data_IF_111231489221
#
_entry.id   IF_111231489221
#
_cell.length_a   1.000
_cell.length_b   1.000
_cell.length_c   1.000
_cell.angle_alpha   90.00
_cell.angle_beta   90.00
_cell.angle_gamma   90.00
#
_symmetry.space_group_name_H-M   'P 1'
#
loop_
_entity.id
_entity.type
_entity.pdbx_description
1 polymer ?
#
# COMPACT_ATOMS: atom_id res chain seq x y z
N UNK A 1 44.06 23.60 11.53
CA UNK A 1 43.99 22.48 10.23
C UNK A 1 42.32 22.99 9.82
N UNK A 2 42.56 23.25 8.83
CA UNK A 2 41.63 23.87 8.02
C UNK A 2 41.26 23.40 6.23
N UNK A 3 42.11 23.05 5.71
CA UNK A 3 42.62 22.54 4.79
C UNK A 3 41.85 21.07 3.93
N UNK A 4 41.49 20.40 5.47
CA UNK A 4 41.39 18.75 4.67
C UNK A 4 39.67 18.94 4.86
N UNK A 5 39.08 19.86 5.27
CA UNK A 5 37.40 19.83 5.47
C UNK A 5 36.83 20.34 4.25
N UNK A 6 37.27 20.96 3.72
CA UNK A 6 36.62 21.90 2.28
C UNK A 6 36.81 20.96 1.44
N UNK A 7 38.11 20.41 1.13
CA UNK A 7 38.66 19.46 -0.02
C UNK A 7 37.71 18.24 0.02
N UNK A 8 37.65 17.76 1.59
CA UNK A 8 36.87 16.46 1.39
C UNK A 8 34.97 16.72 1.15
N UNK A 9 34.71 17.97 1.38
CA UNK A 9 33.25 18.42 0.77
C UNK A 9 32.90 18.62 -0.41
N UNK A 10 34.11 19.35 -0.87
CA UNK A 10 34.59 19.22 -2.20
C UNK A 10 34.15 18.57 -3.09
N UNK A 11 35.18 17.17 -2.71
CA UNK A 11 35.29 15.70 -3.34
C UNK A 11 33.78 15.02 -3.28
N UNK A 12 33.31 15.13 -1.92
CA UNK A 12 31.93 14.38 -1.96
C UNK A 12 30.76 15.29 -2.75
N UNK A 13 30.65 16.74 -2.95
CA UNK A 13 29.89 17.29 -4.33
C UNK A 13 30.69 16.40 -5.53
N UNK A 14 31.67 16.18 -5.88
CA UNK A 14 31.99 15.76 -7.13
C UNK A 14 31.83 14.38 -7.37
N UNK A 15 31.69 13.31 -6.34
CA UNK A 15 31.24 12.30 -6.51
C UNK A 15 29.58 11.95 -6.67
N UNK A 16 29.24 13.16 -5.75
CA UNK A 16 27.81 12.87 -6.08
C UNK A 16 26.86 13.69 -7.47
N UNK A 17 28.10 14.79 -8.07
CA UNK A 17 27.43 14.59 -9.40
C UNK A 17 28.12 13.67 -10.26
N UNK A 18 29.23 12.85 -10.19
CA UNK A 18 29.86 11.40 -11.12
C UNK A 18 28.79 10.69 -10.79
N UNK A 19 28.24 10.22 -9.59
CA UNK A 19 27.19 9.31 -9.53
C UNK A 19 25.90 9.23 -10.42
N UNK A 20 25.46 10.74 -10.30
CA UNK A 20 23.94 11.27 -10.93
C UNK A 20 24.16 10.97 -12.71
N UNK A 21 25.90 11.54 -13.29
CA UNK A 21 26.24 11.46 -14.40
C UNK A 21 26.23 9.94 -15.08
N UNK A 22 26.95 9.16 -13.90
CA UNK A 22 27.34 7.82 -14.39
C UNK A 22 25.81 6.85 -14.43
N UNK A 23 24.60 7.34 -13.46
CA UNK A 23 23.55 6.80 -13.41
C UNK A 23 22.71 7.21 -14.53
N UNK A 24 22.78 8.18 -15.15
CA UNK A 24 22.25 8.65 -16.49
C UNK A 24 23.03 7.83 -17.57
N UNK A 25 24.61 7.94 -17.48
CA UNK A 25 24.94 7.08 -18.45
C UNK A 25 24.33 5.65 -18.68
N UNK A 26 24.12 4.90 -18.20
CA UNK A 26 24.25 3.92 -17.85
C UNK A 26 22.89 3.11 -18.23
N UNK A 27 21.72 4.09 -18.73
CA UNK A 27 20.41 3.79 -19.43
C UNK A 27 19.48 3.37 -18.51
N UNK A 28 19.60 2.35 -17.45
CA UNK A 28 19.11 1.96 -16.05
C UNK A 28 17.82 2.84 -15.72
N UNK A 29 17.03 3.16 -16.75
CA UNK A 29 15.88 3.65 -16.17
C UNK A 29 15.72 4.24 -14.41
N UNK A 30 16.13 5.43 -14.37
CA UNK A 30 15.10 6.06 -12.94
C UNK A 30 14.27 6.77 -13.35
N UNK A 31 13.08 6.13 -13.63
CA UNK A 31 11.72 6.60 -13.65
C UNK A 31 11.46 6.81 -12.05
N UNK A 32 11.27 8.21 -11.26
CA UNK A 32 10.78 8.14 -10.11
C UNK A 32 11.57 8.01 -8.80
N UNK A 33 13.15 8.25 -8.92
CA UNK A 33 13.86 8.60 -7.74
C UNK A 33 15.07 9.54 -7.90
N UNK A 34 15.23 9.90 -8.82
CA UNK A 34 15.72 11.43 -9.11
C UNK A 34 16.02 11.96 -7.19
N UNK A 35 16.60 12.31 -6.54
CA UNK A 35 16.74 13.16 -5.34
C UNK A 35 17.20 14.30 -5.85
N UNK A 36 16.79 15.03 -5.52
CA UNK A 36 16.48 16.48 -6.03
C UNK A 36 18.47 16.87 -5.13
N UNK A 37 19.06 16.54 -6.78
CA UNK A 37 20.73 16.99 -6.14
C UNK A 37 20.66 18.53 -6.08
N UNK A 38 19.80 19.38 -6.43
CA UNK A 38 19.83 20.80 -5.86
C UNK A 38 19.77 21.27 -4.84
N UNK A 39 18.89 20.12 -3.83
CA UNK A 39 18.23 20.99 -2.76
C UNK A 39 19.70 20.92 -1.56
N UNK A 40 20.46 20.70 -1.84
CA UNK A 40 22.09 20.67 -1.28
C UNK A 40 23.20 21.92 -1.48
N UNK A 41 22.50 22.65 -2.32
CA UNK A 41 23.80 23.85 -2.46
C UNK A 41 23.29 24.38 -0.77
N UNK A 42 24.76 24.33 -0.25
CA UNK A 42 24.77 25.32 0.75
C UNK A 42 24.94 26.63 0.77
N UNK A 43 23.94 27.63 1.50
CA UNK A 43 24.19 29.36 1.69
C UNK A 43 25.64 29.53 1.68
N UNK A 44 25.16 30.23 0.55
CA UNK A 44 26.57 31.08 0.64
C UNK A 44 27.40 31.83 2.25
N UNK A 45 26.31 31.43 2.71
CA UNK A 45 26.70 31.71 4.59
C UNK A 45 27.53 30.80 5.16
N UNK A 46 26.34 29.30 4.77
CA UNK A 46 27.32 27.88 4.97
C UNK A 46 28.65 28.53 4.56
N UNK A 47 29.01 28.29 3.18
CA UNK A 47 30.18 28.52 2.70
C UNK A 47 31.15 28.65 3.50
N UNK A 48 30.77 30.77 3.64
CA UNK A 48 31.25 32.08 4.08
C UNK A 48 31.99 31.13 5.31
N UNK A 49 30.64 30.41 6.27
CA UNK A 49 30.70 30.02 7.64
C UNK A 49 32.01 28.93 7.72
N UNK A 50 32.04 27.79 6.62
CA UNK A 50 32.89 26.85 6.69
C UNK A 50 34.36 27.57 6.48
N UNK A 51 34.61 28.23 5.67
CA UNK A 51 35.55 29.31 5.16
C UNK A 51 36.34 30.06 6.64
N UNK A 52 35.69 30.56 7.54
CA UNK A 52 35.84 31.61 8.57
C UNK A 52 36.11 30.48 10.10
N UNK A 53 35.56 29.50 9.72
CA UNK A 53 36.16 28.22 10.79
C UNK A 53 34.97 28.37 12.24
N UNK A 54 34.01 28.82 11.85
CA UNK A 54 32.41 28.87 12.65
C UNK A 54 32.52 27.52 13.16
N UNK A 55 32.57 27.44 14.69
CA UNK A 55 31.88 25.63 15.15
C UNK A 55 30.89 25.49 15.42
N UNK A 56 29.67 26.58 15.12
CA UNK A 56 28.38 26.46 15.25
C UNK A 56 27.58 26.29 14.17
N UNK A 57 28.27 26.74 12.96
CA UNK A 57 27.65 26.07 11.45
C UNK A 57 28.23 24.95 11.31
N UNK A 58 28.94 24.43 11.58
CA UNK A 58 29.75 22.56 11.69
C UNK A 58 28.49 22.35 12.56
N UNK A 59 28.12 22.91 13.79
CA UNK A 59 27.16 22.07 14.53
C UNK A 59 25.73 22.25 13.99
N UNK A 60 25.27 22.62 13.57
CA UNK A 60 23.93 22.94 12.45
C UNK A 60 23.98 21.82 11.31
N UNK A 61 24.96 21.94 10.32
CA UNK A 61 25.12 21.28 9.52
C UNK A 61 24.81 19.54 10.27
N UNK A 62 25.32 18.97 11.21
CA UNK A 62 25.63 17.80 11.61
C UNK A 62 24.28 17.44 11.90
N UNK A 63 23.56 18.81 12.84
CA UNK A 63 22.27 18.60 13.50
C UNK A 63 21.15 18.42 12.48
N UNK A 64 21.30 19.08 11.34
CA UNK A 64 20.53 19.05 9.65
C UNK A 64 20.25 17.99 9.48
N UNK A 65 21.42 17.12 8.93
CA UNK A 65 21.72 16.02 9.24
C UNK A 65 20.76 14.56 9.80
N UNK A 66 21.30 14.82 10.88
CA UNK A 66 20.80 14.17 11.88
C UNK A 66 19.03 14.24 11.95
N UNK A 67 18.37 15.41 12.24
CA UNK A 67 17.34 15.66 12.18
C UNK A 67 16.15 15.53 10.65
N UNK A 68 16.73 15.88 9.87
CA UNK A 68 16.44 15.31 8.36
C UNK A 68 16.17 13.24 8.66
N UNK A 69 17.39 12.99 9.31
CA UNK A 69 17.36 11.36 9.29
C UNK A 69 15.93 10.57 9.75
N UNK A 70 16.05 11.62 11.34
CA UNK A 70 15.07 11.29 12.35
C UNK A 70 13.56 11.49 11.80
N UNK A 71 12.94 12.89 11.01
CA UNK A 71 12.12 13.21 10.66
C UNK A 71 11.62 12.06 9.48
N UNK A 72 12.41 12.00 8.53
CA UNK A 72 12.40 10.66 7.59
C UNK A 72 11.80 9.03 8.58
N UNK A 73 12.48 8.96 9.81
CA UNK A 73 12.14 7.63 10.72
C UNK A 73 10.47 8.07 11.41
N UNK A 74 10.50 9.31 11.23
CA UNK A 74 8.83 9.47 12.28
C UNK A 74 7.71 9.54 11.01
N UNK A 75 8.21 9.88 9.95
CA UNK A 75 7.31 9.60 8.87
C UNK A 75 6.79 8.23 8.00
N UNK A 76 8.19 7.67 8.30
CA UNK A 76 7.60 6.10 8.05
C UNK A 76 7.25 5.16 9.48
N UNK A 77 7.36 5.52 10.67
CA UNK A 77 6.70 5.11 11.49
C UNK A 77 5.31 5.80 11.59
N UNK A 78 4.86 6.90 11.43
CA UNK A 78 3.74 7.34 11.23
C UNK A 78 2.40 6.87 10.13
N UNK A 79 3.17 6.47 9.14
CA UNK A 79 2.49 5.66 7.39
C UNK A 79 2.40 4.63 8.09
N UNK A 80 3.62 3.82 8.91
CA UNK A 80 3.20 2.44 9.54
C UNK A 80 2.21 2.02 10.86
N UNK A 81 1.78 2.93 11.72
CA UNK A 81 0.47 3.31 12.38
C UNK A 81 -0.66 3.70 11.47
N UNK A 82 -0.40 4.50 10.58
CA UNK A 82 -1.61 4.68 9.80
C UNK A 82 -2.37 2.96 9.38
N UNK A 83 -1.13 2.37 8.41
CA UNK A 83 -1.32 1.31 7.72
C UNK A 83 -2.24 0.02 8.67
N UNK A 84 -1.45 0.04 10.03
CA UNK A 84 -1.66 -0.47 11.33
C UNK A 84 -3.00 -0.34 11.78
N UNK A 85 -3.64 0.78 11.89
CA UNK A 85 -4.66 1.58 11.95
C UNK A 85 -5.87 0.87 11.04
N UNK A 86 -5.92 1.20 9.76
CA UNK A 86 -6.46 1.04 8.84
C UNK A 86 -6.69 -0.43 9.02
N UNK A 87 -5.67 -1.36 9.20
CA UNK A 87 -5.73 -3.22 9.44
C UNK A 87 -6.54 -3.39 10.53
N UNK A 88 -6.48 -2.65 11.73
CA UNK A 88 -7.11 -2.65 13.17
C UNK A 88 -8.67 -2.49 12.53
N UNK A 89 -9.19 -1.70 11.43
CA UNK A 89 -10.32 -1.22 11.46
C UNK A 89 -11.02 -2.29 10.74
N UNK A 90 -10.28 -2.17 9.27
CA UNK A 90 -10.79 -3.14 8.76
C UNK A 90 -10.82 -4.28 8.22
N UNK A 91 -9.30 -5.08 8.21
CA UNK A 91 -8.88 -5.96 7.70
C UNK A 91 -8.89 -7.45 8.81
N UNK A 92 -8.50 -6.91 9.72
CA UNK A 92 -8.41 -7.72 11.22
C UNK A 92 -9.91 -8.42 11.41
N UNK A 93 -10.80 -7.59 11.43
CA UNK A 93 -12.73 -7.85 12.31
C UNK A 93 -12.91 -8.84 10.85
N UNK A 94 -12.70 -8.78 9.47
CA UNK A 94 -13.05 -9.33 8.78
C UNK A 94 -12.87 -10.78 8.40
N UNK A 95 -10.90 -10.80 8.54
CA UNK A 95 -10.55 -12.32 8.71
C UNK A 95 -11.18 -13.18 9.85
N UNK A 96 -11.17 -12.30 11.16
CA UNK A 96 -12.04 -13.21 12.31
C UNK A 96 -13.43 -13.69 12.20
N UNK A 97 -14.15 -12.20 11.47
CA UNK A 97 -15.42 -13.17 11.29
C UNK A 97 -15.74 -13.96 10.48
N UNK A 98 -14.79 -13.79 8.81
CA UNK A 98 -14.80 -14.84 7.80
C UNK A 98 -13.91 -16.12 8.30
N UNK A 99 -13.08 -16.33 9.37
CA UNK A 99 -13.16 -17.64 9.90
C UNK A 99 -13.44 -18.05 10.41
N UNK A 100 -14.10 -17.24 11.59
CA UNK A 100 -15.15 -18.05 12.69
C UNK A 100 -16.01 -18.40 11.84
N UNK A 101 -16.74 -18.40 11.12
CA UNK A 101 -17.98 -18.90 9.95
C UNK A 101 -17.67 -20.06 9.43
N UNK A 102 -16.38 -19.96 8.46
CA UNK A 102 -15.65 -21.08 8.21
C UNK A 102 -15.61 -21.85 9.38
N UNK A 103 -15.66 -21.69 10.32
CA UNK A 103 -14.94 -23.04 11.79
C UNK A 103 -16.30 -23.33 11.65
N UNK A 104 -17.18 -22.17 12.17
CA UNK A 104 -18.91 -23.05 12.72
C UNK A 104 -18.93 -24.13 11.56
N UNK A 105 -19.36 -23.79 9.96
CA UNK A 105 -19.42 -24.72 9.65
C UNK A 105 -18.37 -25.75 9.05
N UNK A 106 -17.21 -25.92 9.08
CA UNK A 106 -16.58 -27.04 9.39
C UNK A 106 -16.29 -28.15 10.54
N UNK A 107 -17.00 -27.41 11.90
CA UNK A 107 -17.83 -28.11 12.91
C UNK A 107 -18.80 -28.96 12.54
N UNK A 108 -19.92 -28.14 12.11
CA UNK A 108 -21.13 -28.86 11.78
C UNK A 108 -20.56 -30.19 10.81
N UNK A 109 -19.56 -29.79 9.69
CA UNK A 109 -19.21 -30.81 8.42
C UNK A 109 -18.34 -32.01 9.37
N UNK A 110 -17.63 -31.67 10.05
CA UNK A 110 -17.11 -32.34 11.38
C UNK A 110 -17.92 -33.76 11.66
N UNK A 111 -18.81 -33.34 12.39
CA UNK A 111 -19.77 -33.56 13.13
C UNK A 111 -20.38 -34.63 12.22
N UNK A 112 -21.12 -34.52 10.96
CA UNK A 112 -22.28 -35.11 10.06
C UNK A 112 -20.67 -36.03 9.74
N UNK A 113 -19.17 -36.12 9.06
CA UNK A 113 -18.77 -36.91 8.74
C UNK A 113 -18.02 -37.87 10.13
N UNK A 114 -18.13 -37.71 11.71
CA UNK A 114 -17.91 -38.41 12.54
C UNK A 114 -19.22 -39.18 13.01
N UNK A 115 -20.67 -39.18 12.46
CA UNK A 115 -21.62 -39.65 12.62
C UNK A 115 -21.89 -40.74 11.64
N UNK A 116 -20.98 -40.42 10.78
CA UNK A 116 -21.27 -41.18 9.66
C UNK A 116 -19.60 -42.29 9.50
N UNK A 117 -19.17 -43.33 10.95
CA UNK A 117 -18.11 -44.03 10.68
C UNK A 117 -17.54 -44.24 9.35
N UNK A 118 -16.65 -43.62 9.34
CA UNK A 118 -16.02 -43.81 7.41
C UNK A 118 -14.95 -45.13 7.83
N UNK A 119 -14.90 -45.26 9.09
CA UNK A 119 -13.88 -46.42 8.97
C UNK A 119 -14.49 -47.93 9.08
N UNK A 120 -16.09 -48.24 9.55
CA UNK A 120 -16.64 -49.65 8.76
C UNK A 120 -16.42 -49.49 7.18
N UNK A 121 -15.68 -50.42 7.07
CA UNK A 121 -15.28 -50.81 5.27
C UNK A 121 -16.65 -51.65 4.65
N UNK A 122 -18.15 -52.04 5.66
CA UNK A 122 -18.44 -53.12 5.58
C UNK A 122 -19.87 -52.03 4.89
N UNK A 123 -20.34 -50.67 5.01
CA UNK A 123 -21.13 -50.09 4.68
C UNK A 123 -21.27 -48.45 3.97
N UNK A 124 -20.24 -48.82 2.68
CA UNK A 124 -20.20 -48.32 2.01
C UNK A 124 -21.02 -47.83 1.06
N UNK A 125 -21.82 -46.91 0.82
CA UNK A 125 -23.15 -46.40 0.25
C UNK A 125 -23.19 -45.04 -0.71
N UNK A 126 -22.72 -44.82 -2.04
CA UNK A 126 -22.73 -43.80 -2.23
C UNK A 126 -23.61 -43.37 -3.34
N UNK A 127 -24.53 -42.12 -3.45
CA UNK A 127 -25.59 -41.85 -4.81
C UNK A 127 -25.16 -41.54 -5.86
N UNK A 128 -24.57 -41.97 -7.02
CA UNK A 128 -24.55 -40.93 -8.00
C UNK A 128 -25.53 -40.84 -9.47
N UNK A 129 -25.44 -39.72 -9.43
CA UNK A 129 -26.46 -39.34 -10.39
C UNK A 129 -27.77 -39.54 -9.67
N UNK A 130 -28.84 -40.57 -9.95
CA UNK A 130 -29.72 -41.17 -9.17
C UNK A 130 -29.77 -42.88 -8.31
N UNK A 131 -28.42 -43.20 -8.82
CA UNK A 131 -28.05 -44.75 -8.70
C UNK A 131 -27.38 -45.13 -7.35
N UNK A 132 -27.72 -45.67 -6.22
CA UNK A 132 -27.30 -46.24 -5.38
C UNK A 132 -25.87 -47.24 -5.12
N UNK A 133 -25.16 -47.35 -5.14
CA UNK A 133 -23.83 -47.97 -5.15
C UNK A 133 -23.21 -48.16 -4.10
N UNK A 134 -23.06 -49.65 -3.58
CA UNK A 134 -22.40 -50.06 -2.62
C UNK A 134 -21.13 -50.78 -2.73
N UNK A 135 -20.85 -50.79 -4.11
CA UNK A 135 -19.51 -51.33 -4.33
C UNK A 135 -18.77 -49.56 -4.33
N UNK A 136 -17.23 -50.22 -4.38
CA UNK A 136 -16.04 -48.44 -4.21
C UNK A 136 -16.12 -48.45 -5.92
N UNK A 137 -16.03 -49.79 -6.54
CA UNK A 137 -15.24 -49.45 -8.07
C UNK A 137 -16.27 -49.15 -8.51
N UNK A 138 -17.72 -49.61 -8.68
CA UNK A 138 -18.64 -49.42 -9.82
C UNK A 138 -19.26 -47.68 -9.38
N UNK A 139 -18.93 -47.51 -7.78
CA UNK A 139 -18.92 -46.02 -7.53
C UNK A 139 -18.65 -45.10 -8.48
N UNK A 140 -17.04 -45.62 -8.41
CA UNK A 140 -16.16 -45.02 -9.14
C UNK A 140 -15.78 -44.72 -10.43
N UNK A 141 -16.28 -45.99 -11.07
CA UNK A 141 -16.36 -45.68 -12.39
C UNK A 141 -17.67 -44.83 -12.70
N UNK A 142 -18.95 -44.91 -12.15
CA UNK A 142 -19.77 -44.03 -12.20
C UNK A 142 -19.97 -42.65 -12.54
N UNK A 143 -18.53 -42.44 -11.32
CA UNK A 143 -18.37 -40.79 -11.28
C UNK A 143 -17.57 -40.23 -11.97
N UNK A 144 -16.54 -41.13 -12.35
CA UNK A 144 -15.73 -40.74 -13.76
C UNK A 144 -16.78 -40.49 -14.72
N UNK A 145 -17.36 -41.31 -15.15
CA UNK A 145 -18.79 -41.36 -16.38
C UNK A 145 -19.39 -40.19 -16.40
N UNK A 146 -19.90 -39.49 -15.20
CA UNK A 146 -20.53 -39.18 -14.86
C UNK A 146 -19.92 -37.34 -14.62
N UNK A 147 -18.66 -37.46 -14.65
CA UNK A 147 -17.34 -36.34 -14.64
C UNK A 147 -17.16 -36.27 -16.19
N UNK A 148 -17.14 -37.23 -17.09
CA UNK A 148 -16.84 -37.16 -18.44
C UNK A 148 -17.92 -36.76 -19.20
N UNK A 149 -19.08 -37.08 -18.71
CA UNK A 149 -20.45 -36.78 -19.49
C UNK A 149 -20.81 -35.38 -19.04
N UNK A 150 -20.19 -35.09 -17.98
CA UNK A 150 -20.05 -33.17 -17.92
C UNK A 150 -19.01 -32.48 -18.90
N UNK A 151 -17.81 -32.74 -19.18
CA UNK A 151 -16.82 -32.03 -20.24
C UNK A 151 -17.43 -32.09 -21.47
N UNK A 152 -18.56 -33.25 -21.69
CA UNK A 152 -19.44 -32.54 -23.23
C UNK A 152 -20.14 -31.31 -22.86
N UNK A 153 -20.60 -31.15 -22.15
CA UNK A 153 -21.50 -30.06 -21.80
C UNK A 153 -20.72 -28.67 -21.25
N UNK A 154 -19.76 -28.51 -20.63
CA UNK A 154 -18.94 -27.74 -20.20
C UNK A 154 -19.35 -26.79 -19.79
N UNK A 155 -20.17 -27.35 -18.38
CA UNK A 155 -20.80 -26.88 -17.62
C UNK A 155 -21.06 -27.94 -16.38
N UNK A 156 -20.04 -27.12 -15.47
CA UNK A 156 -20.02 -27.59 -14.10
C UNK A 156 -21.32 -28.33 -13.40
N UNK A 157 -21.75 -29.49 -12.97
CA UNK A 157 -22.75 -30.29 -12.40
C UNK A 157 -22.32 -30.94 -11.19
N UNK A 158 -24.01 -31.12 -11.08
CA UNK A 158 -24.11 -32.29 -9.27
C UNK A 158 -23.64 -33.52 -10.05
N UNK A 159 -22.74 -34.30 -9.39
CA UNK A 159 -22.59 -35.60 -9.68
C UNK A 159 -23.24 -36.77 -9.06
N UNK A 160 -23.68 -36.21 -7.70
CA UNK A 160 -24.03 -37.25 -7.21
C UNK A 160 -24.51 -36.86 -5.30
N UNK A 161 -24.38 -37.42 -3.83
CA UNK A 161 -24.06 -37.77 -2.46
C UNK A 161 -23.79 -38.76 -2.10
N UNK A 162 -22.77 -38.04 -1.12
CA UNK A 162 -22.00 -39.17 -0.37
C UNK A 162 -22.49 -38.56 1.15
N UNK A 163 -23.06 -39.54 1.52
CA UNK A 163 -23.33 -39.40 3.29
C UNK A 163 -24.07 -38.12 3.93
N UNK A 164 -24.52 -37.37 2.94
CA UNK A 164 -25.44 -36.05 2.89
C UNK A 164 -24.47 -34.90 2.77
N UNK A 165 -23.24 -34.95 2.12
CA UNK A 165 -22.66 -34.13 1.31
C UNK A 165 -23.20 -34.51 -0.42
N UNK A 166 -23.03 -32.83 -0.96
CA UNK A 166 -23.36 -32.96 -2.34
C UNK A 166 -21.84 -32.86 -3.52
N UNK A 167 -22.18 -33.86 -4.42
CA UNK A 167 -20.88 -34.02 -4.89
C UNK A 167 -20.92 -33.62 -6.11
N UNK A 168 -20.12 -32.42 -6.58
CA UNK A 168 -20.20 -31.29 -8.27
C UNK A 168 -19.12 -31.70 -8.20
N UNK A 169 -19.31 -31.95 -10.21
CA UNK A 169 -18.21 -31.65 -10.65
C UNK A 169 -17.38 -30.71 -11.70
N UNK A 170 -16.55 -30.14 -11.87
CA UNK A 170 -16.06 -29.01 -12.88
C UNK A 170 -14.90 -29.62 -13.63
N UNK A 171 -15.17 -28.82 -15.06
CA UNK A 171 -13.71 -29.58 -15.72
C UNK A 171 -13.21 -28.24 -15.74
N UNK A 172 -11.62 -27.98 -15.20
CA UNK A 172 -11.04 -27.09 -14.71
C UNK A 172 -10.36 -26.82 -16.47
N UNK A 173 -10.24 -26.29 -17.02
CA UNK A 173 -9.91 -25.65 -18.34
C UNK A 173 -7.88 -25.46 -18.44
N UNK A 174 -7.90 -24.81 -17.25
CA UNK A 174 -6.37 -24.23 -16.63
C UNK A 174 -5.83 -25.71 -16.50
N UNK A 175 -5.95 -26.50 -15.62
CA UNK A 175 -5.10 -27.38 -14.93
C UNK A 175 -5.58 -28.47 -16.23
N UNK A 176 -6.27 -28.52 -16.95
CA UNK A 176 -6.97 -29.45 -17.91
C UNK A 176 -6.99 -30.71 -16.93
N UNK A 177 -7.82 -30.84 -15.67
CA UNK A 177 -8.15 -31.80 -14.80
C UNK A 177 -9.79 -31.44 -14.28
N UNK A 178 -10.13 -32.75 -13.90
CA UNK A 178 -11.42 -32.67 -13.02
C UNK A 178 -11.26 -32.28 -11.85
N UNK A 179 -12.01 -31.08 -11.64
CA UNK A 179 -11.79 -30.83 -9.95
C UNK A 179 -13.52 -31.30 -9.33
N UNK A 180 -13.58 -32.17 -8.61
CA UNK A 180 -14.73 -32.57 -7.66
C UNK A 180 -15.01 -31.45 -6.14
N UNK A 181 -15.93 -30.84 -6.45
CA UNK A 181 -16.26 -30.09 -5.20
C UNK A 181 -17.54 -30.78 -4.28
N UNK A 182 -16.77 -31.28 -3.15
CA UNK A 182 -17.88 -31.86 -1.82
C UNK A 182 -18.36 -30.69 -1.14
N UNK A 183 -19.64 -30.50 -1.61
CA UNK A 183 -20.71 -29.31 -0.43
C UNK A 183 -21.11 -29.58 0.83
N UNK A 184 -21.07 -29.33 1.70
CA UNK A 184 -21.28 -29.44 2.80
C UNK A 184 -21.71 -27.72 3.36
N UNK A 185 -21.98 -27.86 4.40
CA UNK A 185 -21.78 -25.98 5.19
C UNK A 185 -20.57 -25.04 4.47
N UNK A 186 -19.09 -26.34 4.29
CA UNK A 186 -18.42 -25.56 3.79
C UNK A 186 -18.03 -26.11 1.93
N UNK A 187 -17.00 -25.61 1.60
CA UNK A 187 -16.90 -26.33 0.11
C UNK A 187 -15.33 -27.08 -0.12
N UNK A 188 -15.07 -28.30 -0.41
CA UNK A 188 -13.98 -28.72 -0.17
C UNK A 188 -13.25 -29.41 -2.38
N UNK A 189 -12.29 -29.11 -2.36
CA UNK A 189 -12.14 -29.13 -3.81
C UNK A 189 -10.93 -30.27 -3.68
N UNK A 190 -10.84 -31.04 -5.06
CA UNK A 190 -10.10 -31.99 -5.06
C UNK A 190 -10.26 -32.90 -6.15
N UNK A 191 -8.90 -33.26 -7.08
CA UNK A 191 -9.29 -33.29 -8.37
C UNK A 191 -9.40 -34.95 -8.38
N UNK A 192 -9.71 -35.31 -9.70
CA UNK A 192 -10.39 -36.76 -9.80
C UNK A 192 -9.29 -36.96 -10.82
N UNK A 193 -8.78 -38.08 -10.67
CA UNK A 193 -8.09 -39.17 -11.32
C UNK A 193 -8.66 -40.53 -12.13
N UNK A 194 -7.61 -41.16 -12.88
CA UNK A 194 -8.49 -41.64 -14.08
C UNK A 194 -8.60 -43.62 -13.15
N UNK A 195 -8.65 -43.38 -12.05
CA UNK A 195 -8.34 -44.48 -11.09
C UNK A 195 -9.61 -44.33 -10.31
N UNK A 196 -10.74 -45.41 -10.29
CA UNK A 196 -11.98 -45.48 -9.83
C UNK A 196 -12.00 -45.52 -7.98
N UNK A 197 -10.90 -46.59 -8.03
CA UNK A 197 -10.70 -46.91 -6.18
C UNK A 197 -10.16 -45.78 -5.50
N UNK A 198 -9.07 -45.37 -6.44
CA UNK A 198 -8.25 -44.03 -6.20
C UNK A 198 -9.22 -42.42 -5.61
N UNK A 199 -9.90 -42.61 -6.36
CA UNK A 199 -10.71 -41.53 -6.01
C UNK A 199 -11.93 -41.58 -4.78
N UNK A 200 -12.26 -42.61 -4.93
CA UNK A 200 -13.22 -43.08 -3.60
C UNK A 200 -11.92 -43.04 -2.13
N UNK A 201 -11.00 -43.28 -2.23
CA UNK A 201 -9.85 -42.96 -1.19
C UNK A 201 -9.58 -41.75 -0.95
N UNK A 202 -9.60 -41.14 -2.26
CA UNK A 202 -9.16 -39.50 -1.68
C UNK A 202 -10.15 -38.55 -0.96
N UNK A 203 -11.44 -39.08 -1.73
CA UNK A 203 -13.10 -38.25 -1.04
C UNK A 203 -12.76 -38.69 0.28
N UNK A 204 -12.49 -39.70 0.49
CA UNK A 204 -12.43 -40.50 2.15
C UNK A 204 -11.29 -39.54 3.05
N UNK A 205 -10.30 -39.52 2.16
CA UNK A 205 -9.33 -38.62 2.52
C UNK A 205 -9.22 -37.49 3.23
N UNK A 206 -10.13 -36.77 2.01
CA UNK A 206 -10.65 -35.21 2.13
C UNK A 206 -11.78 -35.26 3.04
N UNK A 207 -12.59 -36.21 3.31
CA UNK A 207 -13.09 -35.54 4.46
C UNK A 207 -12.63 -36.28 5.92
N UNK A 208 -11.99 -37.25 5.77
CA UNK A 208 -11.19 -37.29 7.50
C UNK A 208 -10.33 -36.16 7.26
N UNK A 209 -9.64 -35.37 6.52
CA UNK A 209 -8.37 -34.37 6.87
C UNK A 209 -9.41 -33.21 7.20
N UNK A 210 -10.77 -33.27 7.34
CA UNK A 210 -11.69 -32.46 7.97
C UNK A 210 -11.64 -31.68 9.29
N UNK A 211 -11.29 -32.69 10.07
CA UNK A 211 -10.70 -32.21 11.35
C UNK A 211 -9.42 -31.88 11.75
N UNK A 212 -8.10 -32.56 11.07
CA UNK A 212 -7.18 -31.57 11.24
C UNK A 212 -7.35 -30.14 10.25
N UNK A 213 -8.07 -29.94 9.47
CA UNK A 213 -7.99 -28.74 8.91
C UNK A 213 -8.87 -27.27 9.62
N UNK A 214 -10.21 -28.09 10.58
CA UNK A 214 -10.52 -27.76 11.34
C UNK A 214 -9.43 -27.11 12.67
N UNK A 215 -9.06 -28.16 12.91
CA UNK A 215 -7.49 -27.19 14.00
C UNK A 215 -6.68 -26.60 13.24
N UNK A 216 -6.28 -26.91 11.94
CA UNK A 216 -5.20 -25.83 11.68
C UNK A 216 -6.03 -24.22 11.41
N UNK A 217 -7.65 -24.46 11.19
CA UNK A 217 -8.08 -23.07 11.07
C UNK A 217 -8.42 -22.33 12.17
N UNK A 218 -8.73 -23.19 13.53
CA UNK A 218 -9.45 -22.33 15.16
C UNK A 218 -7.63 -22.12 15.51
N UNK A 219 -6.53 -22.87 14.95
CA UNK A 219 -4.86 -22.22 14.72
C UNK A 219 -4.64 -21.02 14.76
N UNK A 220 -5.12 -20.52 13.27
CA UNK A 220 -4.99 -19.58 12.52
C UNK A 220 -5.77 -18.25 12.88
N UNK A 221 -7.03 -18.69 13.40
CA UNK A 221 -7.64 -17.41 13.91
C UNK A 221 -7.77 -16.75 15.65
N UNK A 222 -6.72 -18.00 15.89
CA UNK A 222 -6.15 -17.85 17.70
C UNK A 222 -5.14 -16.82 17.24
N UNK A 223 -3.96 -17.57 15.93
CA UNK A 223 -2.82 -16.50 15.47
C UNK A 223 -3.02 -14.89 14.85
N UNK A 224 -4.55 -14.94 14.32
CA UNK A 224 -4.77 -13.78 13.76
C UNK A 224 -5.49 -12.95 14.67
N UNK A 225 -6.01 -13.53 16.11
CA UNK A 225 -6.33 -12.66 17.31
C UNK A 225 -5.35 -12.03 18.17
N UNK A 226 -4.15 -12.57 18.21
CA UNK A 226 -3.04 -12.58 18.56
C UNK A 226 -2.58 -11.32 18.13
N UNK A 227 -2.33 -11.18 16.76
CA UNK A 227 -1.69 -10.28 16.18
C UNK A 227 -2.75 -8.63 15.98
N UNK A 228 -4.23 -8.96 16.13
CA UNK A 228 -4.88 -8.03 16.20
C UNK A 228 -4.82 -7.43 17.45
N UNK A 229 -4.41 -8.31 18.64
CA UNK A 229 -4.00 -8.28 20.04
C UNK A 229 -2.63 -7.14 19.96
N UNK A 230 -1.82 -7.01 19.46
CA UNK A 230 -0.71 -6.82 19.62
C UNK A 230 -0.26 -5.92 18.93
N UNK A 231 -1.30 -5.88 17.24
CA UNK A 231 -1.05 -4.35 16.70
C UNK A 231 -2.21 -3.41 17.09
N UNK A 232 -3.33 -3.92 18.22
CA UNK A 232 -3.57 -2.58 19.16
C UNK A 232 -2.71 -1.95 19.96
N UNK A 233 -1.70 -2.79 20.58
CA UNK A 233 -0.97 -2.15 21.76
C UNK A 233 0.70 -1.45 20.41
N UNK A 234 0.63 -2.29 19.69
CA UNK A 234 1.66 -1.14 18.67
C UNK A 234 1.17 0.07 18.36
N UNK A 235 -0.16 0.12 17.80
CA UNK A 235 -0.40 1.60 17.21
C UNK A 235 -0.41 2.28 18.46
N UNK A 236 -0.54 2.31 19.76
CA UNK A 236 -0.60 2.95 20.93
C UNK A 236 0.93 3.35 21.54
N UNK A 237 2.15 2.85 21.30
CA UNK A 237 3.29 3.39 21.03
C UNK A 237 3.54 4.29 20.40
N UNK A 238 4.66 5.34 21.37
CA UNK A 238 5.03 6.66 20.72
C UNK A 238 6.02 6.34 19.74
N UNK A 239 6.75 7.31 19.09
CA UNK A 239 7.54 7.24 18.57
C UNK A 239 9.10 7.06 19.19
N UNK A 240 9.83 6.14 19.27
CA UNK A 240 10.75 6.16 20.73
C UNK A 240 11.87 7.12 20.54
N UNK A 241 12.22 7.53 19.59
CA UNK A 241 13.16 9.04 19.17
C UNK A 241 12.33 10.25 19.14
N UNK A 242 11.16 10.26 19.93
CA UNK A 242 10.29 11.41 19.69
C UNK A 242 11.00 12.51 20.70
N UNK A 243 11.39 12.34 21.98
CA UNK A 243 11.96 12.97 22.49
C UNK A 243 13.71 13.91 22.20
N UNK A 244 14.23 12.87 21.61
CA UNK A 244 15.56 12.72 20.79
C UNK A 244 15.19 14.07 19.57
N UNK A 245 14.14 13.72 18.86
CA UNK A 245 13.96 14.44 17.62
C UNK A 245 13.55 15.85 18.20
N UNK A 246 13.01 15.97 18.92
CA UNK A 246 12.43 17.24 19.42
C UNK A 246 13.71 18.10 20.37
N UNK A 247 14.68 17.54 21.07
CA UNK A 247 15.43 17.84 21.96
C UNK A 247 16.81 18.47 21.05
N UNK A 248 17.05 17.55 19.97
CA UNK A 248 17.83 18.19 18.05
C UNK A 248 16.71 19.00 17.41
N UNK A 249 15.97 18.85 17.21
CA UNK A 249 14.90 20.47 16.66
C UNK A 249 15.00 21.48 17.53
N UNK A 250 15.00 21.76 18.94
CA UNK A 250 15.29 22.97 19.59
C UNK A 250 16.68 23.24 19.43
N UNK A 251 17.53 22.17 19.83
CA UNK A 251 19.06 22.93 19.41
C UNK A 251 19.60 23.65 18.41
N UNK A 252 18.88 22.96 16.91
CA UNK A 252 19.01 23.44 15.76
C UNK A 252 18.13 25.16 15.61
N UNK A 253 16.83 24.89 16.36
CA UNK A 253 16.79 26.40 16.18
C UNK A 253 17.14 27.27 17.18
N UNK A 254 17.38 27.19 18.06
CA UNK A 254 18.60 28.25 18.85
C UNK A 254 19.77 28.55 18.35
N UNK A 255 20.43 27.40 17.56
CA UNK A 255 21.70 27.71 16.14
C UNK A 255 21.22 28.68 15.77
N UNK A 256 20.42 28.34 14.67
CA UNK A 256 19.79 29.54 13.71
C UNK A 256 19.22 30.55 14.14
N UNK A 257 18.82 30.56 15.36
CA UNK A 257 18.41 31.94 16.03
C UNK A 257 20.01 33.10 16.33
N UNK A 258 21.10 31.91 16.79
CA UNK A 258 22.30 32.96 17.08
C UNK A 258 23.00 33.52 15.76
N UNK A 259 23.18 32.28 14.92
CA UNK A 259 23.62 32.14 13.41
C UNK A 259 22.86 33.68 12.55
N UNK A 260 21.66 33.56 12.57
CA UNK A 260 20.84 34.66 12.39
C UNK A 260 21.11 36.10 12.78
N UNK A 261 21.16 36.57 14.13
CA UNK A 261 22.10 37.11 15.15
C UNK A 261 23.63 38.12 14.27
N UNK A 262 24.35 36.90 14.24
CA UNK A 262 25.70 37.18 13.86
C UNK A 262 26.09 37.63 12.48
N UNK A 263 24.76 37.90 11.26
CA UNK A 263 25.17 38.24 10.29
C UNK A 263 24.63 39.32 10.10
N UNK A 264 23.88 40.00 10.72
CA UNK A 264 23.17 41.15 11.18
C UNK A 264 23.95 42.43 12.01
N UNK A 265 25.78 41.63 12.74
CA UNK A 265 26.09 42.66 13.13
C UNK A 265 27.21 42.53 12.21
N UNK A 266 27.45 41.92 11.12
CA UNK A 266 28.66 42.14 10.27
C UNK A 266 29.21 42.73 8.74
N UNK A 267 28.03 43.45 8.21
CA UNK A 267 27.88 44.34 7.48
C UNK A 267 28.30 46.01 7.38
N UNK A 268 28.59 46.19 8.98
CA UNK A 268 29.38 47.68 8.96
C UNK A 268 30.71 48.14 8.60
N UNK A 269 31.60 46.88 8.80
CA UNK A 269 33.28 47.30 8.34
C UNK A 269 33.45 47.16 7.20
N UNK A 270 33.49 47.77 5.69
CA UNK A 270 34.63 48.33 5.44
C UNK A 270 34.68 48.69 3.93
N UNK A 271 33.84 50.14 4.35
CA UNK A 271 34.21 51.14 2.66
C UNK A 271 34.91 52.71 3.31
N UNK A 272 35.99 52.64 3.57
CA UNK A 272 37.25 53.93 3.31
C UNK A 272 38.28 53.39 2.84
N UNK A 273 38.73 53.50 1.52
CA UNK A 273 39.76 54.69 1.01
C UNK A 273 40.41 53.99 -0.90
N UNK A 274 39.50 55.50 -1.33
CA UNK A 274 40.03 56.12 -2.30
C UNK A 274 40.98 55.70 -3.48
N UNK A 275 39.85 56.28 -4.59
CA UNK A 275 40.80 56.58 -5.82
C UNK A 275 41.52 55.70 -7.19
N UNK A 276 41.02 55.70 -8.63
CA UNK A 276 41.90 55.25 -9.48
C UNK A 276 41.08 55.66 -10.65
N UNK A 277 41.29 57.23 -11.24
CA UNK A 277 40.79 57.07 -12.38
C UNK A 277 41.14 56.01 -13.81
N UNK A 278 40.53 55.25 -14.76
CA UNK A 278 40.13 55.98 -16.24
C UNK A 278 39.42 55.03 -16.95
N UNK A 279 37.96 55.03 -17.45
CA UNK A 279 38.24 55.04 -19.07
C UNK A 279 36.93 54.71 -19.28
N UNK A 280 36.27 55.36 -20.64
CA UNK A 280 34.98 55.59 -21.04
C UNK A 280 35.49 54.87 -22.50
N UNK A 281 34.51 54.07 -23.28
CA UNK A 281 33.68 54.15 -23.79
C UNK A 281 32.93 52.95 -24.50
N UNK A 282 31.48 52.95 -24.42
CA UNK A 282 30.66 52.97 -25.65
C UNK A 282 30.65 51.89 -26.66
N UNK A 283 29.46 51.24 -27.50
CA UNK A 283 28.19 52.11 -27.04
C UNK A 283 27.49 50.96 -27.93
N UNK A 284 25.89 51.02 -27.53
CA UNK A 284 24.75 51.34 -28.75
C UNK A 284 24.15 49.38 -29.12
N UNK A 285 22.56 50.18 -28.84
CA UNK A 285 21.36 49.83 -29.28
C UNK A 285 20.31 48.96 -28.74
N UNK A 286 19.59 49.15 -28.04
CA UNK A 286 18.41 49.93 -28.93
C UNK A 286 17.52 48.49 -29.27
N UNK A 287 16.29 48.06 -29.31
CA UNK A 287 15.42 48.53 -28.73
C UNK A 287 14.00 47.48 -28.93
N UNK A 288 12.82 47.68 -28.21
CA UNK A 288 11.22 47.40 -28.48
C UNK A 288 11.40 45.97 -28.70
N UNK A 289 9.70 45.75 -28.51
CA UNK A 289 8.34 45.09 -29.19
C UNK A 289 8.07 43.42 -28.53
N UNK A 290 7.41 43.48 -27.59
CA UNK A 290 6.44 42.36 -27.84
C UNK A 290 6.03 41.72 -29.29
N UNK A 291 5.83 41.15 -29.75
CA UNK A 291 5.18 39.92 -30.62
C UNK A 291 4.79 38.84 -29.62
N UNK A 292 3.64 38.60 -29.65
CA UNK A 292 3.14 37.40 -29.60
C UNK A 292 2.55 36.39 -30.97
N UNK A 293 2.62 35.33 -30.28
CA UNK A 293 1.95 34.28 -31.32
C UNK A 293 2.71 33.53 -32.21
N UNK A 294 2.51 32.25 -32.27
CA UNK A 294 1.42 31.23 -32.32
C UNK A 294 1.30 29.84 -31.52
N UNK A 295 -0.18 29.50 -31.23
CA UNK A 295 -0.39 28.31 -30.74
C UNK A 295 -0.50 27.41 -31.57
N UNK A 296 0.00 26.21 -30.72
CA UNK A 296 0.17 24.78 -31.68
C UNK A 296 -0.98 24.18 -30.14
N UNK A 297 -1.50 23.39 -31.11
CA UNK A 297 -2.88 22.49 -30.62
C UNK A 297 -2.76 21.24 -29.43
N UNK A 298 -3.18 20.79 -28.89
CA UNK A 298 -3.05 19.59 -28.21
C UNK A 298 -2.54 19.63 -26.42
N UNK A 299 -3.16 20.38 -25.55
CA UNK A 299 -3.22 19.44 -24.37
C UNK A 299 -4.77 19.85 -23.76
N UNK A 300 -5.02 18.61 -23.18
CA UNK A 300 -6.19 18.66 -22.45
C UNK A 300 -5.63 19.49 -21.41
N UNK A 301 -5.89 20.58 -21.67
CA UNK A 301 -6.21 21.61 -20.27
C UNK A 301 -6.88 20.67 -18.67
N UNK A 302 -6.29 20.05 -18.18
CA UNK A 302 -6.73 19.69 -17.01
C UNK A 302 -6.96 20.43 -16.02
N UNK A 303 -8.46 21.26 -14.98
CA UNK A 303 -8.28 22.76 -14.51
C UNK A 303 -7.68 21.96 -13.11
N UNK A 304 -6.74 22.54 -12.68
CA UNK A 304 -6.34 23.00 -10.99
C UNK A 304 -6.86 22.65 -10.05
N UNK A 305 -6.81 21.69 -9.38
CA UNK A 305 -7.88 21.42 -8.01
C UNK A 305 -8.60 22.49 -7.15
N UNK A 306 -6.93 23.99 -7.56
CA UNK A 306 -7.73 24.87 -7.39
C UNK A 306 -8.94 25.39 -7.45
N UNK A 307 -8.96 25.45 -8.88
CA UNK A 307 -10.22 25.62 -9.62
C UNK A 307 -11.12 25.20 -9.76
N UNK A 308 -11.34 23.49 -9.29
CA UNK A 308 -12.39 22.82 -9.23
C UNK A 308 -12.80 22.75 -7.89
N UNK A 309 -12.25 23.32 -6.57
CA UNK A 309 -12.27 24.16 -5.46
C UNK A 309 -12.98 25.35 -5.67
N UNK A 310 -13.32 26.54 -6.34
CA UNK A 310 -13.66 27.12 -6.51
C UNK A 310 -15.08 27.41 -7.18
N UNK A 311 -14.96 26.33 -8.34
CA UNK A 311 -16.58 26.16 -8.89
C UNK A 311 -17.06 25.00 -7.56
N UNK A 312 -16.57 24.48 -7.29
CA UNK A 312 -17.56 23.61 -5.92
C UNK A 312 -18.30 24.54 -5.03
N UNK A 313 -17.12 25.38 -4.83
CA UNK A 313 -17.88 26.69 -3.54
C UNK A 313 -18.73 27.44 -4.31
N UNK A 314 -18.67 27.56 -5.73
CA UNK A 314 -19.83 28.63 -6.36
C UNK A 314 -20.80 27.77 -6.43
N UNK A 315 -20.69 26.72 -6.77
CA UNK A 315 -22.07 25.76 -7.12
C UNK A 315 -22.89 25.34 -5.53
N UNK A 316 -22.10 25.32 -4.77
CA UNK A 316 -22.68 25.47 -2.89
C UNK A 316 -23.53 27.22 -2.90
N UNK A 317 -22.92 27.91 -3.14
CA UNK A 317 -23.40 29.23 -2.86
C UNK A 317 -24.57 29.44 -3.82
N UNK A 318 -24.67 29.39 -5.11
CA UNK A 318 -25.58 28.88 -6.03
C UNK A 318 -26.79 27.95 -5.41
N UNK A 319 -26.67 27.00 -5.19
CA UNK A 319 -27.91 26.02 -4.62
C UNK A 319 -28.40 26.69 -3.77
N UNK A 320 -27.80 27.08 -2.39
CA UNK A 320 -28.26 27.70 -1.14
C UNK A 320 -29.02 28.74 -1.69
N UNK A 321 -28.80 29.60 -2.53
CA UNK A 321 -29.51 31.38 -2.83
C UNK A 321 -30.57 30.29 -3.25
N UNK A 322 -30.50 29.20 -4.72
CA UNK A 322 -31.96 28.64 -5.11
C UNK A 322 -32.79 28.15 -3.77
N UNK A 323 -32.65 27.38 -2.99
CA UNK A 323 -33.20 27.01 -1.77
C UNK A 323 -34.01 27.89 -1.26
N UNK A 324 -33.26 29.15 -1.09
CA UNK A 324 -33.96 30.23 -0.42
C UNK A 324 -34.94 30.72 -0.96
N UNK A 325 -34.85 31.21 -2.51
CA UNK A 325 -36.18 31.74 -2.93
C UNK A 325 -36.69 30.59 -3.10
N UNK A 326 -37.34 29.31 -3.54
CA UNK A 326 -37.74 28.56 -3.32
C UNK A 326 -38.53 28.24 -1.87
N UNK A 327 -38.22 28.48 -1.23
CA UNK A 327 -39.11 28.31 0.23
C UNK A 327 -40.04 29.93 0.39
N UNK A 328 -39.10 30.82 0.10
CA UNK A 328 -39.81 31.94 0.25
C UNK A 328 -41.11 32.30 -1.06
N UNK A 329 -40.73 31.21 -2.17
CA UNK A 329 -41.86 31.47 -2.77
C UNK A 329 -43.46 30.54 -2.25
N UNK A 330 -43.13 29.82 -1.78
CA UNK A 330 -44.09 28.36 -1.28
C UNK A 330 -44.50 29.49 0.43
N UNK A 331 -43.64 30.01 0.77
CA UNK A 331 -44.82 30.92 1.43
C UNK A 331 -45.81 31.70 1.58
N UNK A 332 -45.50 32.67 0.06
CA UNK A 332 -46.37 33.23 -0.17
C UNK A 332 -47.48 32.90 -1.08
N UNK A 333 -47.69 31.57 -1.72
CA UNK A 333 -48.69 30.95 -2.02
C UNK A 333 -49.55 30.31 -0.86
N UNK A 334 -49.29 29.94 0.62
CA UNK A 334 -49.54 29.66 1.44
C UNK A 334 -50.69 31.01 2.18
N UNK A 335 -50.63 32.14 1.59
CA UNK A 335 -51.60 33.32 2.47
C UNK A 335 -52.28 34.32 1.38
N UNK A 336 -52.55 33.31 0.43
CA UNK A 336 -54.08 33.63 -0.44
C UNK A 336 -55.08 32.46 -0.66
#
# INVERSE_FOLDING_TARGET
>A
MTENTFDAYMWQILENKQKFISQIMTSKSPVRACEDVDDTALSYAEIKALATGNPYIKEKMDLDVQVSKMKLLKANHTSQIYRLESDIAKNFPVQISALKERIAGMQVDSQVVKSVDLQDNDTFAMTVGNVLYEDKKEAGEALIASCAGLKTVSTGGKVGEYHGFTLSASYNMFSNAFELTIKGKCSYKLEIGKDPVGNMQRIHNTLSSIDRKLTESEQKLETVQQQFATAQEEVKKPFPKEAELNEKMERLSELNALLNMDEKGNETIMADEDIGREGSSIDSRDAVEEKELPETADRIHKPSILERLKQEKAQQNTAEQTVTQKTAKKKHEQEL
#
